data_IF_679480888802
#
_entry.id   IF_679480888802
#
_cell.length_a   1.000
_cell.length_b   1.000
_cell.length_c   1.000
_cell.angle_alpha   90.00
_cell.angle_beta   90.00
_cell.angle_gamma   90.00
#
_symmetry.space_group_name_H-M   'P 1'
#
loop_
_entity.id
_entity.type
_entity.pdbx_description
1 polymer ?
#
# COMPACT_ATOMS: atom_id res chain seq x y z
N UNK A 1 23.11 -12.00 -9.36
CA UNK A 1 22.42 -12.26 -11.21
C UNK A 1 21.40 -11.51 -11.02
N UNK A 2 20.59 -10.82 -11.91
CA UNK A 2 19.56 -9.67 -12.34
C UNK A 2 18.76 -10.81 -12.56
N UNK A 3 17.50 -10.67 -11.37
CA UNK A 3 16.24 -11.33 -11.16
C UNK A 3 15.59 -11.40 -12.81
N UNK A 4 15.16 -12.65 -13.38
CA UNK A 4 14.95 -12.64 -14.48
C UNK A 4 13.31 -12.97 -14.35
N UNK A 5 12.61 -11.94 -14.83
CA UNK A 5 11.20 -11.57 -14.94
C UNK A 5 10.20 -12.60 -15.36
N UNK A 6 10.29 -12.72 -16.61
CA UNK A 6 9.79 -14.16 -17.48
C UNK A 6 10.10 -15.00 -17.20
N UNK A 7 11.16 -15.73 -16.49
CA UNK A 7 11.48 -17.58 -16.43
C UNK A 7 10.76 -17.49 -15.22
N UNK A 8 11.15 -16.01 -13.38
CA UNK A 8 10.26 -16.52 -12.06
C UNK A 8 8.91 -16.70 -12.32
N UNK A 9 8.26 -15.58 -13.53
CA UNK A 9 6.40 -15.73 -13.30
C UNK A 9 6.71 -17.55 -14.58
N UNK A 10 7.43 -17.90 -15.31
CA UNK A 10 6.66 -19.49 -15.69
C UNK A 10 7.42 -20.08 -14.89
N UNK A 11 8.32 -19.42 -13.80
CA UNK A 11 8.25 -21.04 -13.04
C UNK A 11 7.45 -21.45 -12.03
N UNK A 12 6.31 -19.99 -11.49
CA UNK A 12 5.88 -20.17 -10.74
C UNK A 12 4.46 -20.33 -10.88
N UNK A 13 4.33 -20.02 -12.10
CA UNK A 13 2.98 -20.42 -12.73
C UNK A 13 2.58 -21.67 -12.84
N UNK A 14 3.96 -22.63 -13.40
CA UNK A 14 4.44 -24.01 -13.55
C UNK A 14 3.96 -24.95 -12.04
N UNK A 15 5.28 -24.44 -10.97
CA UNK A 15 5.32 -24.87 -9.51
C UNK A 15 4.69 -24.64 -8.29
N UNK A 16 4.18 -23.12 -8.71
CA UNK A 16 3.20 -22.76 -7.53
C UNK A 16 4.37 -22.20 -6.50
N UNK A 17 5.77 -22.26 -6.91
CA UNK A 17 7.08 -21.45 -5.97
C UNK A 17 7.71 -20.63 -6.23
N UNK A 18 8.26 -19.75 -5.15
CA UNK A 18 8.86 -18.48 -5.47
C UNK A 18 10.26 -18.93 -4.31
N UNK A 19 11.40 -18.80 -5.50
CA UNK A 19 12.37 -18.93 -4.42
C UNK A 19 12.88 -17.52 -3.58
N UNK A 20 13.64 -17.38 -2.46
CA UNK A 20 14.48 -15.92 -2.39
C UNK A 20 13.52 -15.12 -1.59
N UNK A 21 12.75 -15.33 -1.19
CA UNK A 21 11.52 -14.56 -0.40
C UNK A 21 12.10 -14.40 1.41
N UNK A 22 11.93 -12.84 1.56
CA UNK A 22 12.16 -12.75 3.26
C UNK A 22 10.89 -12.89 3.61
N UNK A 23 10.99 -14.04 4.42
CA UNK A 23 10.35 -14.94 5.18
C UNK A 23 10.14 -14.79 7.40
N UNK A 24 11.22 -13.42 7.48
CA UNK A 24 11.64 -13.20 8.98
C UNK A 24 11.18 -11.19 9.07
N UNK A 25 11.16 -11.42 10.32
CA UNK A 25 10.85 -10.05 10.82
C UNK A 25 12.75 -8.99 10.37
N UNK A 26 12.56 -8.00 10.03
CA UNK A 26 13.58 -7.15 10.02
C UNK A 26 14.00 -5.50 10.96
N UNK A 27 14.89 -6.23 11.82
CA UNK A 27 15.21 -5.52 12.99
C UNK A 27 16.48 -5.41 13.01
N UNK A 28 16.87 -3.88 13.41
CA UNK A 28 18.41 -3.24 13.37
C UNK A 28 19.58 -3.80 11.91
N UNK A 29 18.90 -3.62 10.97
CA UNK A 29 19.12 -4.37 9.72
C UNK A 29 19.66 -5.86 9.67
N UNK A 30 19.16 -6.25 10.08
CA UNK A 30 18.90 -7.64 9.99
C UNK A 30 17.76 -8.91 10.01
N UNK A 31 17.36 -10.01 9.85
CA UNK A 31 16.16 -10.87 9.66
C UNK A 31 16.41 -11.88 10.31
N UNK A 32 15.56 -11.60 11.46
CA UNK A 32 15.21 -12.12 12.85
C UNK A 32 13.89 -13.27 12.87
N UNK A 33 13.62 -14.21 13.66
CA UNK A 33 12.43 -15.16 13.61
C UNK A 33 11.63 -14.10 14.48
N UNK A 34 10.50 -14.34 14.66
CA UNK A 34 9.71 -13.80 15.59
C UNK A 34 9.98 -14.39 16.96
N UNK A 35 9.72 -13.68 18.15
CA UNK A 35 10.06 -13.90 19.48
C UNK A 35 9.20 -15.49 19.64
N UNK A 36 7.66 -15.35 19.22
CA UNK A 36 6.78 -16.82 19.26
C UNK A 36 7.02 -17.40 18.61
N UNK A 37 7.99 -17.92 17.51
CA UNK A 37 8.32 -18.90 16.45
C UNK A 37 7.25 -18.90 15.53
N UNK A 38 5.43 -17.98 15.64
CA UNK A 38 5.06 -18.28 15.04
C UNK A 38 5.26 -17.72 13.69
N UNK A 39 4.51 -18.30 12.20
CA UNK A 39 4.60 -18.13 11.25
C UNK A 39 2.71 -17.65 10.70
N UNK A 40 3.22 -17.04 9.80
CA UNK A 40 1.58 -16.85 8.92
C UNK A 40 1.76 -17.34 7.31
N UNK A 41 0.33 -18.16 6.33
CA UNK A 41 0.69 -18.24 5.49
C UNK A 41 0.50 -16.60 4.49
N UNK A 42 1.17 -16.19 3.29
CA UNK A 42 1.10 -15.73 2.21
C UNK A 42 -0.12 -16.24 1.14
N UNK A 43 -1.08 -15.95 0.41
CA UNK A 43 -1.50 -16.19 -0.36
C UNK A 43 -1.99 -15.13 -1.37
N UNK A 44 -1.51 -16.32 -2.74
CA UNK A 44 -2.12 -15.99 -3.94
C UNK A 44 -3.34 -15.43 -4.16
N UNK A 45 -3.57 -14.15 -4.61
CA UNK A 45 -4.97 -14.02 -4.74
C UNK A 45 -5.82 -15.25 -5.70
N UNK A 46 -4.56 -14.87 -6.99
CA UNK A 46 -5.11 -15.77 -8.47
C UNK A 46 -5.22 -17.17 -8.78
N UNK A 47 -4.74 -17.99 -7.36
CA UNK A 47 -5.03 -19.24 -7.17
C UNK A 47 -5.63 -19.37 -5.84
N UNK A 48 -5.91 -18.37 -5.05
CA UNK A 48 -6.14 -18.99 -3.65
C UNK A 48 -4.94 -19.63 -2.75
N UNK A 49 -4.10 -20.29 -3.61
CA UNK A 49 -3.27 -21.20 -2.41
C UNK A 49 -2.04 -20.53 -1.99
N UNK A 50 -1.92 -21.08 -0.96
CA UNK A 50 -0.46 -20.33 -0.25
C UNK A 50 0.74 -20.63 -0.98
N UNK A 51 1.45 -19.50 -1.09
CA UNK A 51 3.33 -19.81 -1.77
C UNK A 51 4.30 -19.14 -0.88
N UNK A 52 4.01 -19.19 0.04
CA UNK A 52 5.35 -18.47 1.33
C UNK A 52 4.72 -18.31 2.61
N UNK A 53 5.16 -18.46 3.37
CA UNK A 53 5.32 -18.24 4.89
C UNK A 53 5.92 -17.17 5.42
N UNK A 54 5.72 -16.01 6.08
CA UNK A 54 6.31 -15.20 6.89
C UNK A 54 6.21 -15.49 8.45
N UNK A 55 7.56 -14.63 9.28
CA UNK A 55 7.09 -14.60 10.68
C UNK A 55 6.07 -13.72 11.43
N UNK A 56 5.36 -13.87 12.16
CA UNK A 56 3.73 -13.46 12.80
C UNK A 56 4.68 -12.87 14.55
N UNK A 57 5.35 -11.39 14.05
CA UNK A 57 5.44 -10.79 14.90
C UNK A 57 4.49 -10.16 15.98
N UNK A 58 4.96 -10.24 17.51
CA UNK A 58 4.21 -9.71 18.14
C UNK A 58 4.47 -8.66 19.43
N UNK A 59 3.64 -8.16 20.27
CA UNK A 59 4.28 -7.39 20.81
C UNK A 59 5.55 -7.10 21.37
N UNK A 60 6.39 -8.18 21.23
CA UNK A 60 7.95 -8.20 22.17
C UNK A 60 8.77 -7.90 21.03
N UNK A 61 8.51 -8.46 19.93
CA UNK A 61 9.06 -8.16 18.99
C UNK A 61 8.57 -6.13 18.60
N UNK A 62 7.64 -5.88 18.84
CA UNK A 62 7.61 -4.53 18.47
C UNK A 62 8.14 -3.47 19.27
N UNK A 63 8.41 -3.83 20.43
CA UNK A 63 9.34 -3.42 21.48
C UNK A 63 10.50 -3.39 20.83
N UNK A 64 11.15 -4.40 20.77
CA UNK A 64 12.35 -4.85 20.47
C UNK A 64 12.67 -3.88 18.69
N UNK A 65 11.90 -3.50 17.84
CA UNK A 65 12.31 -2.82 16.59
C UNK A 65 11.60 -1.66 17.04
N UNK A 66 11.21 -0.77 18.11
CA UNK A 66 11.11 0.45 18.51
C UNK A 66 12.25 0.84 19.26
N UNK A 67 12.64 0.32 20.51
CA UNK A 67 14.02 -0.33 21.33
C UNK A 67 15.21 0.24 20.03
N UNK A 68 15.11 -0.59 19.01
CA UNK A 68 16.35 -0.26 17.97
C UNK A 68 16.38 0.85 17.36
N UNK A 69 15.40 1.66 16.75
CA UNK A 69 14.69 2.93 16.26
C UNK A 69 15.00 3.94 16.72
N UNK A 70 15.05 3.88 18.25
CA UNK A 70 15.32 4.92 19.52
C UNK A 70 17.07 4.84 19.55
N UNK A 71 17.26 3.88 19.65
CA UNK A 71 18.74 3.86 19.97
C UNK A 71 19.68 4.18 18.36
N UNK A 72 18.84 3.98 17.31
CA UNK A 72 19.47 4.81 15.69
C UNK A 72 19.29 6.21 15.64
N UNK A 73 18.12 6.51 16.55
CA UNK A 73 17.89 8.56 16.39
C UNK A 73 18.94 8.48 17.35
N UNK A 74 19.49 8.22 18.63
CA UNK A 74 20.74 9.01 18.93
C UNK A 74 21.87 8.48 18.65
N UNK A 75 21.85 7.58 17.44
CA UNK A 75 23.05 7.26 17.39
C UNK A 75 23.64 8.06 16.19
N UNK A 76 24.18 7.06 14.87
CA UNK A 76 25.20 7.50 13.73
C UNK A 76 24.01 8.89 12.88
N UNK A 77 22.97 7.93 12.70
CA UNK A 77 21.68 8.70 12.13
C UNK A 77 21.24 10.08 12.48
N UNK A 78 21.58 10.39 13.61
CA UNK A 78 21.30 11.99 14.26
C UNK A 78 22.35 13.09 13.69
N UNK A 79 23.46 12.84 12.91
CA UNK A 79 24.14 13.09 12.68
C UNK A 79 24.51 13.34 10.98
N UNK A 80 23.53 12.46 10.41
CA UNK A 80 22.95 12.63 9.05
C UNK A 80 22.60 14.19 8.47
N UNK A 81 23.78 14.95 7.70
CA UNK A 81 22.87 16.39 7.44
C UNK A 81 21.78 15.88 6.42
N UNK A 82 21.18 16.92 6.42
CA UNK A 82 20.21 17.18 5.46
C UNK A 82 20.61 16.28 4.31
N UNK A 83 21.83 17.26 3.59
CA UNK A 83 22.22 16.24 2.00
C UNK A 83 22.66 15.33 1.90
N UNK A 84 23.51 14.64 3.29
CA UNK A 84 23.61 12.96 3.17
C UNK A 84 22.21 12.07 3.11
N UNK A 85 21.46 12.52 3.87
CA UNK A 85 19.96 11.99 4.42
C UNK A 85 19.79 12.13 2.64
N UNK A 86 19.43 13.27 2.36
CA UNK A 86 19.11 13.03 0.46
C UNK A 86 19.86 12.13 -0.24
N UNK A 87 21.29 11.96 -0.25
CA UNK A 87 21.96 10.97 -1.42
C UNK A 87 21.77 10.01 -1.06
N UNK A 88 21.38 9.28 0.35
CA UNK A 88 20.90 7.95 0.81
C UNK A 88 19.49 7.48 -0.11
N UNK A 89 18.29 8.82 0.35
CA UNK A 89 17.25 8.42 -0.49
C UNK A 89 17.33 8.25 -1.83
N UNK A 90 18.28 8.87 -2.73
CA UNK A 90 19.01 8.85 -3.87
C UNK A 90 19.25 7.16 -4.42
N UNK A 91 19.88 6.61 -3.48
CA UNK A 91 20.57 5.46 -3.79
C UNK A 91 19.26 4.67 -3.77
N UNK A 92 18.55 4.32 -2.39
CA UNK A 92 17.38 3.89 -2.06
C UNK A 92 16.58 3.62 -3.81
N UNK A 93 16.22 5.06 -4.05
CA UNK A 93 15.21 4.97 -5.13
C UNK A 93 16.06 4.55 -6.49
N UNK A 94 17.20 4.35 -6.83
CA UNK A 94 18.14 3.86 -7.66
C UNK A 94 18.11 2.11 -7.60
N UNK A 95 18.03 1.79 -6.58
CA UNK A 95 18.09 0.48 -5.97
C UNK A 95 16.63 -0.13 -5.94
N UNK A 96 15.63 0.65 -6.16
CA UNK A 96 14.23 0.00 -6.00
C UNK A 96 14.13 -0.05 -7.81
N UNK A 97 14.85 0.94 -8.84
CA UNK A 97 14.58 0.73 -9.84
C UNK A 97 15.38 -0.30 -10.56
N UNK A 98 16.66 -0.65 -9.80
CA UNK A 98 17.53 -2.05 -10.40
C UNK A 98 17.08 -3.11 -9.90
N UNK A 99 15.84 -2.95 -9.31
CA UNK A 99 14.81 -4.49 -8.23
C UNK A 99 13.09 -3.99 -9.12
N UNK A 100 13.33 -3.56 -10.45
CA UNK A 100 12.26 -2.95 -10.06
C UNK A 100 11.33 -4.46 -11.20
N UNK A 101 12.20 -5.36 -11.66
CA UNK A 101 11.27 -6.84 -11.76
C UNK A 101 10.95 -7.41 -10.45
N UNK A 102 11.83 -8.01 -9.84
CA UNK A 102 11.94 -8.54 -8.83
C UNK A 102 10.43 -7.86 -7.75
N UNK A 103 10.34 -6.53 -7.34
CA UNK A 103 9.38 -6.01 -6.55
C UNK A 103 8.29 -6.44 -7.28
N UNK A 104 7.95 -5.99 -8.76
CA UNK A 104 7.00 -5.84 -9.76
C UNK A 104 6.40 -7.07 -9.49
N UNK A 105 6.97 -8.50 -9.34
CA UNK A 105 6.94 -9.60 -9.62
C UNK A 105 6.13 -9.84 -8.10
N UNK A 106 6.44 -9.60 -6.89
CA UNK A 106 6.37 -10.09 -6.00
C UNK A 106 5.13 -9.08 -5.60
N UNK A 107 4.82 -7.93 -5.34
CA UNK A 107 3.97 -7.06 -5.84
C UNK A 107 2.72 -7.78 -6.45
N UNK A 108 2.45 -7.92 -7.89
CA UNK A 108 1.50 -8.49 -8.26
C UNK A 108 1.31 -10.05 -7.81
N UNK A 109 2.01 -10.30 -7.17
CA UNK A 109 1.26 -11.99 -7.23
C UNK A 109 1.14 -11.97 -5.54
N UNK A 110 1.37 -11.37 -4.59
CA UNK A 110 0.84 -11.06 -2.92
C UNK A 110 -0.72 -10.50 -3.13
N UNK A 111 -0.77 -8.89 -3.87
CA UNK A 111 -1.71 -8.02 -3.89
C UNK A 111 -2.87 -8.35 -4.94
N UNK A 112 -2.19 -9.39 -6.18
CA UNK A 112 -3.37 -9.83 -7.03
C UNK A 112 -3.30 -9.15 -8.21
N UNK A 113 -2.65 -7.79 -8.26
CA UNK A 113 -2.88 -6.77 -8.90
C UNK A 113 -2.12 -6.83 -10.93
N UNK A 114 -2.44 -6.67 -11.92
CA UNK A 114 -1.77 -7.10 -12.79
C UNK A 114 -0.25 -6.46 -12.29
N UNK A 115 0.37 -7.35 -13.63
CA UNK A 115 1.77 -6.88 -13.50
C UNK A 115 2.43 -5.78 -13.99
N UNK A 116 1.44 -5.09 -14.89
CA UNK A 116 1.83 -3.81 -15.14
C UNK A 116 1.21 -2.11 -14.55
N UNK A 117 0.38 -3.04 -13.40
CA UNK A 117 0.18 -1.87 -12.30
C UNK A 117 1.01 -1.97 -11.28
N UNK A 118 1.14 -3.00 -11.19
CA UNK A 118 2.64 -3.24 -10.29
C UNK A 118 3.92 -3.13 -10.62
N UNK A 119 4.11 -2.51 -12.03
CA UNK A 119 5.33 -1.91 -12.20
C UNK A 119 5.13 -0.30 -12.43
N UNK A 120 4.13 -0.07 -12.44
CA UNK A 120 3.93 1.52 -12.13
C UNK A 120 3.97 1.82 -10.54
N UNK A 121 3.40 1.02 -10.05
CA UNK A 121 3.66 0.95 -8.60
C UNK A 121 4.78 1.17 -7.95
N UNK A 122 5.95 0.16 -8.38
CA UNK A 122 7.08 0.40 -8.02
C UNK A 122 8.04 1.30 -8.67
N UNK A 123 7.87 1.64 -9.67
CA UNK A 123 8.24 3.13 -10.55
C UNK A 123 8.16 4.29 -9.41
N UNK A 124 6.46 4.17 -9.27
CA UNK A 124 6.23 5.34 -8.24
C UNK A 124 6.90 5.75 -6.72
N UNK A 125 6.95 4.54 -6.47
CA UNK A 125 7.89 4.15 -5.16
C UNK A 125 9.30 4.86 -5.39
N UNK A 126 10.11 4.63 -6.38
CA UNK A 126 11.15 5.24 -6.68
C UNK A 126 11.14 6.48 -7.26
N UNK A 127 10.04 7.30 -7.48
CA UNK A 127 9.71 8.08 -7.89
C UNK A 127 9.52 9.36 -6.64
N UNK A 128 8.86 8.66 -5.74
CA UNK A 128 8.70 9.24 -4.13
C UNK A 128 9.93 9.33 -3.25
N UNK A 129 10.78 8.53 -3.47
CA UNK A 129 12.22 8.37 -2.73
C UNK A 129 13.04 9.38 -3.50
N UNK A 130 12.83 9.79 -4.78
CA UNK A 130 13.69 10.80 -5.59
C UNK A 130 13.12 12.05 -5.12
N UNK A 131 11.66 12.31 -5.04
CA UNK A 131 11.22 13.54 -4.62
C UNK A 131 11.67 13.81 -3.21
N UNK A 132 11.35 12.95 -2.07
CA UNK A 132 11.83 13.28 -1.08
C UNK A 132 13.47 13.46 -0.96
N UNK A 133 14.25 13.09 -1.43
CA UNK A 133 15.57 13.05 -1.81
C UNK A 133 16.16 14.64 -2.12
N UNK A 134 15.07 15.12 -2.79
CA UNK A 134 15.38 16.55 -3.55
C UNK A 134 14.81 17.39 -2.07
N UNK A 135 14.06 16.74 -1.69
CA UNK A 135 13.30 17.71 -0.51
C UNK A 135 14.28 18.10 1.05
N UNK A 136 15.00 17.27 1.26
CA UNK A 136 15.92 16.91 2.45
C UNK A 136 16.43 18.07 2.64
N UNK A 137 17.33 19.06 2.02
CA UNK A 137 17.67 20.03 2.09
C UNK A 137 17.12 21.45 2.02
N UNK A 138 15.83 21.75 1.59
CA UNK A 138 15.32 22.48 1.22
C UNK A 138 14.25 22.76 2.24
N UNK A 139 13.55 21.98 3.27
CA UNK A 139 12.89 22.00 4.28
C UNK A 139 13.46 22.85 5.67
N UNK A 140 13.62 24.51 5.45
CA UNK A 140 13.87 25.17 6.47
C UNK A 140 12.20 25.82 7.68
N UNK A 141 13.50 26.41 8.70
CA UNK A 141 12.98 26.84 9.57
C UNK A 141 12.91 28.39 9.30
N UNK A 142 12.28 29.33 9.93
CA UNK A 142 12.23 30.69 9.72
C UNK A 142 12.57 32.04 10.26
N UNK A 143 12.89 32.69 10.18
CA UNK A 143 12.98 34.00 10.85
C UNK A 143 12.44 34.64 11.17
N UNK A 144 11.65 35.39 12.88
CA UNK A 144 10.84 36.06 13.18
C UNK A 144 11.26 37.41 13.44
N UNK A 145 10.81 38.59 13.21
CA UNK A 145 11.60 39.86 13.14
C UNK A 145 10.08 40.09 14.62
N UNK A 146 10.99 40.43 15.52
CA UNK A 146 10.42 40.75 16.93
C UNK A 146 10.40 42.20 17.56
N UNK A 147 11.68 42.73 16.78
CA UNK A 147 12.14 43.98 17.27
C UNK A 147 13.80 44.00 17.74
N UNK A 148 14.77 45.25 17.66
CA UNK A 148 15.70 45.00 17.97
C UNK A 148 16.53 44.22 19.10
N UNK A 149 15.64 44.30 20.07
CA UNK A 149 16.03 43.37 21.27
C UNK A 149 15.68 41.98 21.22
N UNK A 150 15.40 41.12 20.58
CA UNK A 150 14.97 39.98 20.48
C UNK A 150 15.16 39.77 18.96
N UNK A 151 15.92 38.02 19.38
CA UNK A 151 16.17 37.13 17.79
C UNK A 151 15.26 35.93 18.38
N UNK A 152 14.48 35.65 17.00
CA UNK A 152 13.48 34.84 17.01
C UNK A 152 13.57 33.73 16.01
N UNK A 153 13.65 32.47 15.55
CA UNK A 153 13.61 31.80 14.67
C UNK A 153 12.97 30.25 14.96
N UNK A 154 12.55 29.30 14.19
CA UNK A 154 11.73 28.60 14.02
C UNK A 154 13.37 27.19 13.73
N UNK A 155 13.39 26.15 14.20
CA UNK A 155 13.83 24.79 13.91
C UNK A 155 12.72 23.55 13.52
N UNK A 156 12.49 22.65 12.19
CA UNK A 156 12.04 21.75 11.71
C UNK A 156 13.12 20.96 12.08
N UNK A 157 12.93 19.59 13.25
CA UNK A 157 13.50 18.80 13.91
C UNK A 157 12.84 17.24 13.86
N UNK A 158 13.24 15.93 13.01
CA UNK A 158 12.34 14.87 13.39
C UNK A 158 11.69 14.76 14.95
N UNK A 159 10.48 14.00 14.46
CA UNK A 159 9.53 14.04 15.34
C UNK A 159 9.89 12.74 16.57
N UNK A 160 10.90 11.61 15.62
CA UNK A 160 11.40 10.89 16.57
C UNK A 160 11.18 9.35 15.62
N UNK A 161 10.74 8.33 16.39
CA UNK A 161 10.36 7.28 15.90
C UNK A 161 8.65 7.06 15.25
N UNK A 162 8.59 6.75 14.19
CA UNK A 162 7.41 7.17 13.55
C UNK A 162 6.53 5.36 13.25
N UNK A 163 5.54 5.37 13.37
CA UNK A 163 4.98 3.84 13.20
C UNK A 163 4.46 4.64 11.65
N UNK A 164 4.40 3.34 10.87
CA UNK A 164 3.93 2.74 9.70
C UNK A 164 3.09 1.69 9.26
N UNK A 165 1.56 1.57 9.67
CA UNK A 165 0.80 0.98 9.12
C UNK A 165 -0.11 1.51 7.57
N UNK A 166 1.04 0.11 7.04
CA UNK A 166 0.63 0.04 5.56
C UNK A 166 -0.68 -1.16 4.98
N UNK A 167 -0.97 -0.54 4.03
CA UNK A 167 -2.66 -1.27 3.57
C UNK A 167 -2.12 -2.81 2.62
N UNK A 168 -2.90 -3.37 2.51
CA UNK A 168 -2.51 -4.42 0.87
C UNK A 168 -2.95 -4.16 0.04
N UNK A 169 -3.47 -3.13 -0.63
CA UNK A 169 -4.21 -2.77 -2.57
C UNK A 169 -2.88 -2.45 -2.79
N UNK A 170 -1.89 -1.65 -2.10
CA UNK A 170 -0.75 -0.73 -2.64
C UNK A 170 0.22 -0.73 -1.93
N UNK A 171 0.66 -1.76 -1.56
CA UNK A 171 1.69 -2.13 -0.29
C UNK A 171 2.94 -1.20 -0.30
N UNK A 172 4.19 -1.40 -1.65
CA UNK A 172 5.35 -0.61 -1.64
C UNK A 172 4.75 0.82 -2.09
N UNK A 173 4.03 1.04 -2.85
CA UNK A 173 3.76 2.82 -3.06
C UNK A 173 3.41 3.30 -1.64
N UNK A 174 2.09 3.07 -1.29
CA UNK A 174 2.05 3.36 0.35
C UNK A 174 2.76 3.49 1.33
N UNK A 175 3.52 2.61 1.96
CA UNK A 175 4.72 2.12 1.95
C UNK A 175 5.61 3.43 1.96
N UNK A 176 6.38 3.63 0.75
CA UNK A 176 7.20 4.78 -0.13
C UNK A 176 6.43 6.60 0.42
N UNK A 177 5.20 6.48 0.10
CA UNK A 177 4.29 7.84 0.68
C UNK A 177 4.83 8.12 2.10
N UNK A 178 4.68 6.98 3.10
CA UNK A 178 4.92 7.27 4.51
C UNK A 178 6.52 7.47 4.65
N UNK A 179 7.19 6.64 4.42
CA UNK A 179 8.73 6.59 4.70
C UNK A 179 9.64 7.01 4.44
N UNK A 180 9.42 7.43 2.63
CA UNK A 180 10.46 8.63 2.46
C UNK A 180 10.54 9.91 2.96
N UNK A 181 9.34 10.45 3.25
CA UNK A 181 9.02 11.38 3.94
C UNK A 181 9.81 11.77 5.23
N UNK A 182 9.80 10.36 6.16
CA UNK A 182 10.39 9.93 7.49
C UNK A 182 11.58 10.10 7.54
N UNK A 183 12.11 9.19 6.62
CA UNK A 183 13.65 8.87 6.64
C UNK A 183 14.23 10.72 6.39
N UNK A 184 13.03 11.51 5.18
CA UNK A 184 14.08 12.73 4.79
C UNK A 184 13.91 13.76 6.28
N UNK A 185 13.15 13.67 7.14
CA UNK A 185 13.10 14.49 8.13
C UNK A 185 13.81 14.15 8.69
N UNK A 186 14.80 12.69 8.45
CA UNK A 186 14.85 12.57 9.84
C UNK A 186 14.64 11.79 11.10
N UNK A 187 13.49 11.11 11.02
CA UNK A 187 12.86 10.18 11.88
C UNK A 187 13.55 8.59 11.50
N UNK A 188 13.33 8.06 12.81
CA UNK A 188 13.40 6.64 12.37
C UNK A 188 12.23 5.99 12.13
N UNK A 189 11.56 4.92 11.92
CA UNK A 189 10.83 3.84 10.94
C UNK A 189 10.52 2.62 11.78
N UNK A 190 9.29 2.29 11.93
CA UNK A 190 9.04 0.64 12.23
C UNK A 190 7.78 0.47 11.42
N UNK A 191 7.50 -0.33 10.40
CA UNK A 191 6.50 -0.32 9.17
C UNK A 191 6.07 -1.60 9.48
N UNK A 192 4.71 -1.94 10.19
CA UNK A 192 3.78 -2.96 9.76
C UNK A 192 2.86 -2.88 8.32
N UNK A 193 3.22 -3.73 7.88
CA UNK A 193 2.74 -4.03 6.81
C UNK A 193 1.52 -4.86 6.87
N UNK A 194 0.62 -4.89 5.87
CA UNK A 194 -1.11 -5.63 6.23
C UNK A 194 -0.12 -6.99 5.77
N UNK A 195 -1.24 -8.18 6.62
CA UNK A 195 -0.58 -9.07 6.52
C UNK A 195 -1.33 -10.21 5.15
N UNK A 196 -1.59 -9.61 4.50
CA UNK A 196 -1.71 -10.40 2.94
C UNK A 196 -0.83 -10.19 1.62
N UNK A 197 0.10 -9.32 2.30
CA UNK A 197 1.08 -8.37 1.20
C UNK A 197 2.20 -8.07 2.41
N UNK A 198 2.83 -8.78 2.64
CA UNK A 198 4.22 -8.04 3.58
C UNK A 198 5.73 -8.10 3.13
N UNK A 199 5.59 -9.22 1.77
CA UNK A 199 6.98 -9.25 0.99
C UNK A 199 7.52 -7.61 0.55
N UNK A 200 7.00 -7.10 -0.03
CA UNK A 200 8.17 -6.05 -0.22
C UNK A 200 8.19 -4.89 0.19
N UNK A 201 7.59 -4.70 1.08
CA UNK A 201 8.23 -3.91 2.53
C UNK A 201 9.44 -4.67 3.57
N UNK A 202 9.32 -6.11 3.39
CA UNK A 202 10.99 -6.42 3.86
C UNK A 202 11.89 -6.35 2.25
N UNK A 203 11.42 -6.73 1.39
CA UNK A 203 12.60 -6.47 0.65
C UNK A 203 13.13 -4.79 0.30
N UNK A 204 12.22 -4.03 0.77
CA UNK A 204 12.19 -2.48 0.76
C UNK A 204 13.46 -2.44 1.77
N UNK A 205 13.78 -3.20 2.96
CA UNK A 205 14.37 -2.89 3.88
C UNK A 205 15.69 -3.18 3.83
N UNK A 206 15.57 -4.63 3.32
CA UNK A 206 17.50 -5.00 2.56
C UNK A 206 17.51 -3.96 1.90
N UNK A 207 17.15 -3.41 0.70
CA UNK A 207 17.65 -2.48 0.00
C UNK A 207 18.09 -1.13 0.73
N UNK A 208 16.87 -0.50 1.35
CA UNK A 208 17.77 0.39 2.91
C UNK A 208 18.90 0.34 3.02
N UNK A 209 19.05 -1.05 3.50
CA UNK A 209 20.52 -1.53 4.20
C UNK A 209 21.86 -1.48 3.10
N UNK A 210 21.25 -1.88 1.51
CA UNK A 210 22.02 -1.97 0.77
C UNK A 210 22.33 -0.41 0.51
N UNK A 211 21.83 0.41 0.47
CA UNK A 211 21.93 1.77 0.01
C UNK A 211 22.67 2.95 1.01
N UNK A 212 23.26 2.01 2.27
CA UNK A 212 23.73 2.72 3.48
C UNK A 212 22.70 3.09 4.60
N UNK A 213 21.95 3.22 5.11
CA UNK A 213 20.86 3.17 5.92
C UNK A 213 21.53 2.55 6.82
N UNK A 214 21.69 3.69 8.18
CA UNK A 214 22.11 2.82 9.05
C UNK A 214 21.19 1.78 9.72
N UNK A 215 22.03 0.83 10.69
CA UNK A 215 21.18 -0.26 11.47
C UNK A 215 20.04 0.49 12.20
N UNK A 216 19.02 -0.25 12.45
CA UNK A 216 17.78 0.18 13.35
C UNK A 216 17.11 1.38 12.96
N UNK A 217 17.77 2.14 11.64
CA UNK A 217 16.70 3.13 11.05
C UNK A 217 15.20 3.18 10.72
N UNK A 218 15.29 1.97 9.87
CA UNK A 218 14.30 1.13 9.31
C UNK A 218 14.23 -0.08 9.85
N UNK A 219 12.98 -0.50 10.19
CA UNK A 219 12.57 -2.03 10.86
C UNK A 219 11.30 -2.25 10.51
N UNK A 220 10.94 -3.52 9.85
CA UNK A 220 9.55 -4.13 9.31
C UNK A 220 9.48 -5.25 10.14
N UNK A 221 8.02 -4.71 10.80
CA UNK A 221 7.49 -5.89 12.08
C UNK A 221 6.11 -6.51 10.96
N UNK A 222 6.29 -8.09 10.29
CA UNK A 222 4.79 -8.27 10.29
C UNK A 222 3.98 -9.48 11.25
N UNK A 223 2.56 -9.73 10.80
CA UNK A 223 2.06 -9.84 12.02
C UNK A 223 0.18 -9.31 11.98
N UNK A 224 -0.35 -10.09 12.28
CA UNK A 224 -1.97 -9.46 12.29
C UNK A 224 -1.90 -7.81 12.58
N UNK A 225 -2.83 -7.03 12.62
CA UNK A 225 -3.17 -5.80 12.82
C UNK A 225 -3.39 -5.52 14.56
N UNK A 226 -4.20 -7.34 14.87
CA UNK A 226 -4.48 -6.75 16.38
C UNK A 226 -3.13 -7.32 16.83
N UNK A 227 -2.28 -8.36 16.87
CA UNK A 227 -0.84 -8.88 17.58
C UNK A 227 0.33 -7.79 17.42
N UNK A 228 0.66 -7.40 16.09
CA UNK A 228 1.88 -6.38 15.77
C UNK A 228 1.04 -4.73 15.84
N UNK A 229 -0.16 -4.93 15.09
CA UNK A 229 -0.65 -3.19 14.75
C UNK A 229 -0.83 -2.57 16.16
N UNK A 230 -1.63 -3.02 16.73
CA UNK A 230 -2.03 -2.60 17.91
C UNK A 230 -1.20 -2.60 19.17
N UNK A 231 -0.34 -3.56 19.31
CA UNK A 231 1.09 -3.05 19.95
C UNK A 231 1.80 -1.91 19.65
N UNK A 232 1.86 -1.85 18.24
CA UNK A 232 2.62 -0.59 17.67
C UNK A 232 2.53 0.74 17.72
N UNK A 233 1.23 1.16 17.39
CA UNK A 233 0.31 2.00 17.91
C UNK A 233 -0.16 2.96 18.85
N UNK A 234 0.02 1.96 19.70
CA UNK A 234 -0.01 2.03 21.62
C UNK A 234 1.79 2.25 21.80
N UNK A 235 2.64 1.88 21.78
CA UNK A 235 3.69 1.66 21.99
C UNK A 235 4.19 3.52 22.64
N UNK A 236 4.72 3.32 23.85
CA UNK A 236 4.65 4.98 23.91
C UNK A 236 6.31 5.63 23.36
N UNK A 237 7.15 4.57 23.04
CA UNK A 237 8.11 4.88 22.03
C UNK A 237 7.90 6.05 20.58
N UNK A 238 6.47 5.95 20.24
CA UNK A 238 6.47 6.19 19.44
C UNK A 238 5.63 7.17 19.05
N UNK A 239 5.83 8.60 18.29
CA UNK A 239 6.06 9.86 18.34
C UNK A 239 5.20 10.51 16.65
N UNK A 240 4.88 9.35 16.22
CA UNK A 240 3.70 9.91 15.00
C UNK A 240 3.31 8.40 14.62
N UNK A 241 1.71 8.24 14.05
CA UNK A 241 1.42 7.30 13.57
C UNK A 241 0.63 7.78 12.08
N UNK A 242 1.58 6.70 10.94
CA UNK A 242 0.32 6.99 10.15
C UNK A 242 -0.28 5.77 9.62
N UNK A 243 -0.96 5.41 9.30
CA UNK A 243 -2.13 4.56 9.22
C UNK A 243 -2.96 4.68 7.86
N UNK A 244 -3.15 3.81 7.11
CA UNK A 244 -3.63 3.77 6.01
C UNK A 244 -4.62 2.27 6.05
N UNK A 245 -5.87 2.96 5.65
CA UNK A 245 -6.97 1.55 5.87
C UNK A 245 -8.42 1.64 6.44
N UNK A 246 -9.46 0.82 6.47
CA UNK A 246 -10.90 1.43 7.24
C UNK A 246 -11.19 2.33 7.90
N UNK A 247 -12.03 2.61 7.79
CA UNK A 247 -12.41 4.19 8.77
C UNK A 247 -12.82 3.69 9.85
N UNK A 248 -13.13 2.36 10.65
CA UNK A 248 -13.35 1.85 11.87
C UNK A 248 -12.13 1.68 12.08
N UNK A 249 -11.28 0.93 11.46
CA UNK A 249 -9.90 1.02 12.25
C UNK A 249 -8.78 2.34 12.20
N UNK A 250 -9.31 2.91 11.49
CA UNK A 250 -8.56 4.57 11.73
C UNK A 250 -9.08 5.23 13.17
N UNK A 251 -10.60 4.80 13.26
CA UNK A 251 -11.28 5.52 14.53
C UNK A 251 -10.56 4.84 15.99
N UNK A 252 -9.86 3.40 15.40
CA UNK A 252 -9.69 2.69 16.49
C UNK A 252 -8.39 2.83 17.01
N UNK A 253 -7.22 3.47 15.96
CA UNK A 253 -6.07 3.97 16.09
C UNK A 253 -6.26 5.24 16.75
N UNK A 254 -6.85 5.98 16.16
CA UNK A 254 -6.96 7.42 16.85
C UNK A 254 -7.00 7.76 18.45
N UNK A 255 -8.10 6.77 18.66
CA UNK A 255 -8.42 6.72 20.64
C UNK A 255 -7.29 5.97 21.19
N UNK A 256 -6.57 4.89 20.55
CA UNK A 256 -5.09 4.74 20.65
C UNK A 256 -4.02 5.56 21.34
N UNK A 257 -3.75 6.50 20.00
CA UNK A 257 -2.71 7.42 19.82
C UNK A 257 -2.78 9.07 20.89
N UNK A 258 -4.45 8.96 21.13
CA UNK A 258 -4.67 10.04 22.13
C UNK A 258 -4.07 9.74 23.93
N UNK A 259 -3.81 8.22 24.10
CA UNK A 259 -3.29 7.68 25.47
C UNK A 259 -1.69 8.45 25.57
N UNK A 260 -1.07 8.59 24.46
CA UNK A 260 -0.03 9.09 24.62
C UNK A 260 0.23 10.78 23.72
N UNK A 261 -0.84 10.86 23.37
CA UNK A 261 -1.01 12.41 22.22
C UNK A 261 -0.31 12.74 21.32
N UNK A 262 0.16 10.97 20.74
CA UNK A 262 0.67 10.57 19.60
C UNK A 262 0.39 11.43 18.33
N UNK A 263 1.18 12.03 17.62
CA UNK A 263 0.60 12.95 16.22
C UNK A 263 0.27 11.65 15.55
N UNK A 264 -0.90 11.85 14.27
CA UNK A 264 -1.70 10.92 14.14
C UNK A 264 -1.62 11.86 12.34
N UNK A 265 -1.57 10.54 11.41
CA UNK A 265 -1.72 11.07 9.60
C UNK A 265 -3.19 9.91 9.44
N UNK A 266 -3.96 9.87 9.31
CA UNK A 266 -4.94 9.14 9.05
C UNK A 266 -5.33 8.91 6.82
N UNK A 267 -5.22 7.91 6.13
CA UNK A 267 -5.46 7.91 5.18
C UNK A 267 -6.57 6.64 4.75
N UNK A 268 -7.75 6.91 5.04
CA UNK A 268 -9.17 6.32 4.81
C UNK A 268 -9.72 6.07 3.88
N UNK A 269 -10.44 4.86 3.57
CA UNK A 269 -11.27 4.93 2.57
C UNK A 269 -12.71 6.16 1.99
N UNK A 270 -12.82 5.58 0.80
CA UNK A 270 -13.29 7.44 -0.08
C UNK A 270 -15.02 6.04 -0.49
N UNK A 271 -15.39 7.28 -0.97
CA UNK A 271 -16.87 7.10 -2.01
C UNK A 271 -16.65 7.82 -2.99
N UNK A 272 -15.64 7.87 -3.86
CA UNK A 272 -15.34 8.86 -4.45
C UNK A 272 -16.14 9.28 -5.71
N UNK A 273 -16.62 10.14 -6.14
CA UNK A 273 -17.86 10.31 -7.09
C UNK A 273 -16.87 10.89 -8.95
N UNK A 274 -17.55 10.15 -10.12
CA UNK A 274 -17.04 10.91 -11.04
C UNK A 274 -18.46 11.87 -11.55
N UNK A 275 -17.86 12.98 -11.98
CA UNK A 275 -19.03 13.72 -12.35
C UNK A 275 -19.45 13.91 -13.75
N UNK A 276 -19.92 13.06 -14.64
CA UNK A 276 -20.15 13.49 -15.98
C UNK A 276 -21.32 14.37 -16.36
N UNK A 277 -20.70 15.97 -16.66
CA UNK A 277 -22.03 17.03 -17.07
C UNK A 277 -22.31 16.74 -18.78
N UNK A 278 -23.62 17.91 -18.92
CA UNK A 278 -23.93 16.96 -20.08
C UNK A 278 -23.21 17.69 -21.62
N UNK A 279 -22.10 18.09 -20.73
CA UNK A 279 -21.49 18.51 -22.23
C UNK A 279 -19.78 17.94 -22.51
N UNK A 280 -19.73 16.69 -21.52
CA UNK A 280 -18.38 15.80 -21.35
C UNK A 280 -18.63 14.95 -22.63
N UNK A 281 -17.28 14.65 -23.09
CA UNK A 281 -17.26 13.76 -24.06
C UNK A 281 -17.31 12.82 -23.69
N UNK A 282 -17.94 11.79 -24.09
CA UNK A 282 -18.94 10.57 -23.77
C UNK A 282 -17.79 9.06 -23.50
N UNK A 283 -16.79 9.07 -24.63
CA UNK A 283 -15.89 8.13 -25.05
C UNK A 283 -14.86 8.16 -23.61
N UNK A 284 -14.42 9.54 -23.91
CA UNK A 284 -12.82 9.88 -22.76
C UNK A 284 -13.68 9.58 -20.95
N UNK A 285 -15.18 9.75 -21.46
CA UNK A 285 -15.49 9.87 -20.05
C UNK A 285 -15.84 8.13 -19.59
N UNK A 286 -16.19 7.57 -20.42
CA UNK A 286 -16.64 5.96 -20.58
C UNK A 286 -15.19 5.57 -20.19
N UNK A 287 -13.95 5.81 -20.73
CA UNK A 287 -12.81 5.33 -20.85
C UNK A 287 -12.27 5.80 -19.11
N UNK A 288 -12.41 6.57 -18.70
CA UNK A 288 -12.09 7.42 -17.61
C UNK A 288 -12.69 6.90 -16.54
N UNK A 289 -13.69 6.48 -16.57
CA UNK A 289 -14.86 5.86 -15.61
C UNK A 289 -14.08 4.12 -15.38
N UNK A 290 -14.03 3.80 -16.29
CA UNK A 290 -13.66 2.28 -16.65
C UNK A 290 -12.03 2.15 -15.90
N UNK A 291 -11.25 3.12 -16.12
CA UNK A 291 -9.83 2.98 -15.39
C UNK A 291 -10.04 3.50 -13.92
N UNK A 292 -11.20 4.74 -13.51
CA UNK A 292 -11.18 4.72 -12.38
C UNK A 292 -11.43 3.84 -11.40
N UNK A 293 -12.58 2.87 -11.82
CA UNK A 293 -12.82 2.03 -11.00
C UNK A 293 -12.39 0.43 -11.46
N UNK A 294 -11.85 -0.08 -12.15
CA UNK A 294 -11.19 -1.32 -12.17
C UNK A 294 -9.64 -1.56 -12.12
N UNK A 295 -9.31 -0.73 -12.24
CA UNK A 295 -7.87 -0.81 -11.97
C UNK A 295 -7.24 -1.32 -10.77
N UNK A 296 -6.84 -2.35 -10.36
CA UNK A 296 -6.53 -3.42 -9.00
C UNK A 296 -7.75 -3.91 -8.41
N UNK A 297 -9.19 -3.82 -9.58
CA UNK A 297 -10.10 -4.73 -9.17
C UNK A 297 -10.92 -3.54 -8.58
N UNK A 298 -10.84 -2.44 -8.51
CA UNK A 298 -11.10 -1.41 -7.81
C UNK A 298 -11.11 -1.61 -6.49
N UNK A 299 -10.12 -2.11 -5.82
CA UNK A 299 -8.71 -1.84 -4.63
C UNK A 299 -8.36 -0.24 -4.39
N UNK A 300 -8.75 0.58 -4.69
CA UNK A 300 -8.57 1.66 -4.58
C UNK A 300 -9.17 2.84 -3.46
N UNK A 301 -8.40 3.08 -2.54
CA UNK A 301 -9.31 4.29 -1.90
C UNK A 301 -9.64 5.52 -2.39
N UNK A 302 -9.30 6.04 -3.06
CA UNK A 302 -9.93 7.05 -4.57
C UNK A 302 -11.01 6.39 -5.66
N UNK A 303 -11.21 5.08 -5.80
CA UNK A 303 -11.69 4.59 -6.46
C UNK A 303 -13.17 5.54 -6.94
N UNK A 304 -13.35 5.39 -8.06
CA UNK A 304 -14.25 6.22 -9.11
C UNK A 304 -15.83 5.26 -9.70
N UNK A 305 -16.06 5.42 -7.56
CA UNK A 305 -17.42 4.46 -7.46
C UNK A 305 -18.70 4.56 -7.52
N UNK A 306 -18.55 5.61 -7.55
CA UNK A 306 -20.28 6.68 -7.99
C UNK A 306 -19.86 7.35 -8.99
N UNK A 307 -20.59 7.05 -10.19
CA UNK A 307 -20.55 7.58 -11.34
C UNK A 307 -21.95 8.36 -11.50
N UNK A 308 -22.02 9.67 -11.24
CA UNK A 308 -23.04 11.01 -11.12
C UNK A 308 -23.28 11.22 -12.80
N UNK A 309 -24.13 10.85 -13.40
CA UNK A 309 -24.14 11.48 -14.78
C UNK A 309 -26.38 12.47 -14.98
N UNK A 310 -25.27 13.40 -16.21
CA UNK A 310 -26.63 14.33 -15.96
C UNK A 310 -27.49 13.28 -17.02
N UNK A 311 -28.44 13.83 -16.62
CA UNK A 311 -30.15 13.08 -17.36
C UNK A 311 -29.64 12.92 -18.46
N UNK A 312 -29.21 14.32 -19.03
CA UNK A 312 -29.67 14.16 -21.06
C UNK A 312 -28.84 13.24 -21.70
N UNK A 313 -27.32 12.89 -20.35
CA UNK A 313 -26.61 11.88 -21.44
C UNK A 313 -26.40 10.06 -20.95
N UNK A 314 -27.40 10.39 -19.52
CA UNK A 314 -27.33 9.33 -18.92
C UNK A 314 -27.12 7.96 -19.71
N UNK A 315 -28.33 7.71 -20.31
CA UNK A 315 -28.39 6.47 -21.34
C UNK A 315 -26.93 6.29 -22.48
N UNK A 316 -26.74 7.11 -23.20
CA UNK A 316 -25.71 7.06 -23.90
C UNK A 316 -24.55 6.97 -23.09
N UNK A 317 -24.05 7.64 -22.00
CA UNK A 317 -22.42 7.21 -21.32
C UNK A 317 -22.90 6.03 -20.98
N UNK A 318 -24.04 5.56 -20.12
CA UNK A 318 -24.20 4.25 -19.50
C UNK A 318 -23.93 2.88 -20.67
N UNK A 319 -24.32 3.48 -21.90
CA UNK A 319 -24.29 2.05 -23.15
C UNK A 319 -22.69 2.01 -22.97
N UNK A 320 -22.18 2.91 -23.08
CA UNK A 320 -20.53 2.80 -23.40
C UNK A 320 -20.14 2.07 -22.36
N UNK A 321 -20.09 2.87 -20.99
CA UNK A 321 -19.67 1.93 -19.79
C UNK A 321 -19.60 0.74 -19.44
N UNK A 322 -21.07 0.03 -19.72
CA UNK A 322 -21.58 -0.89 -19.99
C UNK A 322 -20.71 -2.27 -21.08
N UNK A 323 -20.76 -1.62 -22.44
CA UNK A 323 -19.85 -1.66 -23.23
C UNK A 323 -18.32 -2.27 -23.06
N UNK A 324 -17.51 -1.20 -22.52
CA UNK A 324 -16.23 -1.70 -21.77
C UNK A 324 -16.01 -2.57 -20.52
N UNK A 325 -17.19 -2.23 -19.66
CA UNK A 325 -17.20 -3.01 -18.51
C UNK A 325 -17.16 -4.50 -18.76
N UNK A 326 -17.81 -4.98 -19.73
CA UNK A 326 -17.93 -6.28 -20.36
C UNK A 326 -16.90 -7.08 -21.30
N UNK A 327 -16.17 -5.97 -22.07
CA UNK A 327 -15.19 -6.14 -22.48
C UNK A 327 -13.84 -6.70 -21.66
N UNK A 328 -14.13 -6.34 -20.18
CA UNK A 328 -12.76 -6.63 -19.85
C UNK A 328 -12.53 -7.82 -18.94
N UNK A 329 -11.15 -8.64 -19.48
CA UNK A 329 -11.61 -10.19 -19.13
C UNK A 329 -10.47 -10.31 -17.72
N UNK A 330 -11.09 -11.72 -17.07
CA UNK A 330 -10.38 -11.26 -15.92
C UNK A 330 -9.25 -12.49 -15.94
N UNK A 331 -7.90 -12.78 -15.23
CA UNK A 331 -7.51 -13.10 -15.31
C UNK A 331 -6.03 -13.45 -14.29
N UNK A 332 -5.11 -14.46 -13.63
CA UNK A 332 -4.29 -13.84 -13.19
C UNK A 332 -3.18 -12.69 -13.65
N UNK A 333 -2.68 -12.06 -12.33
CA UNK A 333 -2.05 -10.90 -12.10
C UNK A 333 -0.83 -10.94 -13.60
N UNK A 334 -0.01 -12.10 -12.90
CA UNK A 334 1.11 -12.23 -13.65
C UNK A 334 1.23 -12.86 -14.82
N UNK A 335 -0.41 -12.62 -15.46
CA UNK A 335 -0.52 -12.94 -17.28
C UNK A 335 -0.69 -11.47 -17.46
N UNK A 336 -0.95 -10.36 -17.02
CA UNK A 336 -1.35 -9.07 -17.31
C UNK A 336 -2.77 -9.48 -17.75
N UNK A 337 -3.70 -9.55 -17.44
CA UNK A 337 -5.00 -9.94 -18.03
C UNK A 337 -5.69 -8.48 -17.97
N UNK A 338 -6.87 -8.33 -18.10
CA UNK A 338 -7.74 -7.16 -18.61
C UNK A 338 -8.12 -6.63 -17.08
N UNK A 339 -8.41 -7.66 -15.51
CA UNK A 339 -8.43 -7.55 -14.13
C UNK A 339 -7.75 -8.79 -13.30
N UNK A 340 -7.28 -8.35 -12.37
CA UNK A 340 -7.07 -9.36 -11.65
C UNK A 340 -7.99 -9.81 -10.56
N UNK A 341 -7.75 -10.92 -9.98
CA UNK A 341 -8.61 -10.62 -8.24
C UNK A 341 -8.78 -10.00 -7.55
N UNK A 342 -9.86 -10.31 -6.60
CA UNK A 342 -9.64 -9.23 -5.27
C UNK A 342 -8.28 -9.80 -4.30
N UNK A 343 -7.55 -9.06 -3.25
CA UNK A 343 -6.66 -9.49 -2.85
C UNK A 343 -7.21 -10.83 -1.67
N UNK A 344 -8.38 -11.05 -1.12
CA UNK A 344 -8.40 -11.84 -0.33
C UNK A 344 -9.92 -12.81 -0.05
N UNK A 345 -10.30 -13.82 0.03
CA UNK A 345 -11.73 -14.26 0.12
C UNK A 345 -12.43 -13.63 1.18
N UNK A 346 -12.10 -12.92 2.25
CA UNK A 346 -12.48 -12.16 3.17
C UNK A 346 -13.27 -10.68 2.37
N UNK A 347 -12.44 -10.49 1.38
CA UNK A 347 -12.76 -9.01 0.86
C UNK A 347 -14.06 -9.83 -0.44
N UNK A 348 -13.45 -10.90 -1.06
CA UNK A 348 -14.42 -11.31 -2.38
C UNK A 348 -15.91 -11.44 -1.60
N UNK A 349 -16.37 -11.99 -0.02
CA UNK A 349 -17.27 -12.05 0.43
C UNK A 349 -17.41 -10.81 0.44
N UNK A 350 -17.16 -9.78 1.42
CA UNK A 350 -17.40 -8.11 1.57
C UNK A 350 -17.87 -7.85 0.13
N UNK A 351 -17.37 -7.88 -0.76
CA UNK A 351 -17.97 -7.35 -2.36
C UNK A 351 -18.80 -7.74 -2.87
N UNK A 352 -19.44 -9.48 -3.12
CA UNK A 352 -20.07 -10.12 -2.72
C UNK A 352 -21.63 -9.82 -2.39
N UNK A 353 -21.51 -9.34 -0.95
CA UNK A 353 -22.37 -9.39 0.16
C UNK A 353 -23.08 -7.54 -0.31
N UNK A 354 -22.17 -7.09 -0.48
CA UNK A 354 -22.76 -5.51 -0.96
C UNK A 354 -23.29 -5.48 -2.35
N UNK A 355 -23.19 -5.70 -3.34
CA UNK A 355 -23.76 -6.46 -4.38
C UNK A 355 -25.00 -7.41 -4.33
N UNK A 356 -25.20 -8.53 -3.45
CA UNK A 356 -26.88 -8.87 -3.22
C UNK A 356 -27.67 -8.15 -2.12
N UNK A 357 -26.89 -6.75 -1.52
CA UNK A 357 -27.64 -6.47 -0.45
C UNK A 357 -28.06 -5.35 -1.59
N UNK A 358 -27.25 -4.63 -2.74
CA UNK A 358 -28.35 -3.90 -3.77
C UNK A 358 -29.54 -4.34 -4.54
N UNK A 359 -28.84 -5.99 -4.88
CA UNK A 359 -29.82 -6.30 -6.04
C UNK A 359 -31.57 -6.55 -4.61
N UNK A 360 -31.70 -7.25 -3.58
CA UNK A 360 -32.10 -7.76 -2.48
C UNK A 360 -32.96 -6.46 -1.72
N UNK A 361 -32.52 -5.08 -2.57
CA UNK A 361 -33.30 -3.75 -2.90
C UNK A 361 -34.01 -3.31 -3.99
N UNK A 362 -33.82 -4.17 -4.77
CA UNK A 362 -34.22 -4.05 -6.30
C UNK A 362 -33.32 -2.91 -7.22
N UNK A 363 -32.35 -2.91 -6.60
CA UNK A 363 -30.90 -2.07 -7.67
C UNK A 363 -31.06 -2.77 -8.57
N UNK A 364 -30.88 -2.22 -9.58
CA UNK A 364 -30.54 -3.15 -11.45
C UNK A 364 -28.84 -3.50 -11.87
N UNK A 365 -28.51 -4.73 -11.85
CA UNK A 365 -27.71 -5.08 -12.30
C UNK A 365 -27.68 -5.04 -13.17
N UNK A 366 -26.82 -4.21 -14.52
CA UNK A 366 -26.82 -4.49 -15.24
C UNK A 366 -25.30 -5.30 -16.33
N UNK A 367 -24.65 -5.60 -15.63
CA UNK A 367 -23.79 -6.16 -16.20
C UNK A 367 -23.16 -7.11 -14.78
N UNK A 368 -22.29 -8.45 -14.77
CA UNK A 368 -21.57 -8.93 -13.64
C UNK A 368 -22.34 -9.51 -12.39
N UNK A 369 -21.90 -9.20 -11.13
CA UNK A 369 -22.47 -9.38 -10.00
C UNK A 369 -22.42 -10.59 -9.04
N UNK A 370 -21.02 -11.80 -9.83
CA UNK A 370 -21.38 -12.99 -9.61
C UNK A 370 -19.85 -12.82 -9.02
N UNK A 371 -19.69 -14.11 -7.97
CA UNK A 371 -18.00 -14.68 -7.90
C UNK A 371 -17.53 -15.20 -8.70
N UNK A 372 -16.40 -15.04 -9.28
CA UNK A 372 -15.99 -16.21 -10.53
C UNK A 372 -14.31 -16.79 -9.92
N UNK A 373 -13.60 -16.96 -11.44
CA UNK A 373 -12.47 -17.71 -10.93
C UNK A 373 -11.50 -17.58 -12.23
N UNK A 374 -10.01 -17.26 -12.30
CA UNK A 374 -9.18 -17.38 -13.03
C UNK A 374 -10.00 -18.33 -14.38
N UNK A 375 -10.16 -17.91 -15.71
CA UNK A 375 -10.94 -18.26 -16.62
C UNK A 375 -9.65 -19.87 -17.06
N UNK A 376 -8.49 -19.82 -17.07
CA UNK A 376 -7.48 -20.02 -17.49
C UNK A 376 -7.42 -21.52 -16.87
N UNK A 377 -7.92 -21.62 -15.28
CA UNK A 377 -7.58 -22.14 -14.07
C UNK A 377 -8.68 -22.82 -12.95
N UNK A 378 -9.82 -22.31 -13.39
CA UNK A 378 -10.74 -22.00 -12.39
C UNK A 378 -11.23 -21.87 -11.00
N UNK A 379 -9.59 -20.94 -10.89
CA UNK A 379 -9.28 -20.86 -9.21
C UNK A 379 -9.43 -19.24 -8.78
N UNK A 380 -9.13 -19.24 -7.67
CA UNK A 380 -8.74 -17.34 -7.54
C UNK A 380 -9.68 -17.24 -6.77
N UNK A 381 -9.63 -15.85 -6.37
CA UNK A 381 -10.50 -14.84 -5.65
C UNK A 381 -11.16 -13.67 -7.01
N UNK A 382 -11.86 -14.15 -8.02
CA UNK A 382 -12.00 -13.35 -8.57
C UNK A 382 -13.41 -13.02 -8.03
N UNK A 383 -14.34 -11.57 -8.90
CA UNK A 383 -15.22 -11.19 -8.75
C UNK A 383 -14.94 -10.52 -10.51
N UNK A 384 -16.85 -10.64 -10.76
CA UNK A 384 -16.58 -9.99 -11.96
C UNK A 384 -17.19 -8.53 -12.20
N UNK A 385 -16.53 -7.59 -12.99
CA UNK A 385 -16.45 -6.44 -13.75
C UNK A 385 -18.22 -6.41 -13.41
N UNK A 386 -18.91 -5.07 -12.24
CA UNK A 386 -20.31 -4.94 -11.69
C UNK A 386 -20.29 -3.78 -12.04
N UNK A 387 -21.74 -3.74 -12.86
CA UNK A 387 -22.20 -1.93 -13.16
C UNK A 387 -23.65 -2.26 -12.60
N UNK A 388 -23.89 -1.73 -11.91
CA UNK A 388 -25.37 -1.33 -10.61
C UNK A 388 -25.67 0.24 -11.62
N UNK A 389 -27.14 0.37 -12.03
CA UNK A 389 -27.76 1.37 -12.35
C UNK A 389 -28.75 1.79 -11.89
N UNK A 390 -29.19 3.19 -12.02
CA UNK A 390 -30.02 3.96 -11.34
C UNK A 390 -30.49 3.72 -9.34
N UNK A 391 -29.05 3.23 -9.22
CA UNK A 391 -28.69 3.84 -7.94
C UNK A 391 -28.83 4.92 -6.98
N UNK A 392 -29.63 4.66 -6.33
CA UNK A 392 -30.52 6.47 -5.32
C UNK A 392 -29.65 6.85 -5.34
N UNK A 393 -29.82 8.29 -5.32
CA UNK A 393 -28.90 9.79 -4.45
C UNK A 393 -29.27 9.62 -3.35
N UNK A 394 -29.14 9.25 -2.20
CA UNK A 394 -29.33 9.48 -0.87
C UNK A 394 -28.49 11.28 -0.66
#
# INVERSE_FOLDING_TARGET
MSFDLTKSIQEYLTTGKVDELPHALFIDGEFYSAESRQSMPTWDPGTGRVFSEFAAGQAEDVDRAVLSSQKALKGEWLRFTPSQRGKLLRNVAELIRKNLARLSFVEALDSGKRLDEAMGDVAGAANCFDYYAGACDKYQGISIPLGPDYVAYTLNEPLGVTAHIIPWNYPLSTAARGIAPALAAGCTVVAKPAEQTPLTALILAELCIEAGLPKGVFNVITGTGQAAGAALVKHPGVHHITFTGSVTTGMDVMRVAASNITHLLLELGGKSPIVALADCDLEITADNVIAGIFENAGQICSAGSRLLVHDSIHDALIEKVLKKTKAIHLGHGLRNSGMGPVNSELQLKRVSGHVESAKSRGIQVLCGGQISADPATGLGWFYEPTLLDRVPLL
#
